data_IF_627204542826
#
_entry.id   IF_627204542826
#
_cell.length_a   1.000
_cell.length_b   1.000
_cell.length_c   1.000
_cell.angle_alpha   90.00
_cell.angle_beta   90.00
_cell.angle_gamma   90.00
#
_symmetry.space_group_name_H-M   'P 1'
#
loop_
_entity.id
_entity.type
_entity.pdbx_description
1 polymer ?
#
# COMPACT_ATOMS: atom_id res chain seq x y z
N UNK A 1 37.49 -8.70 6.08
CA UNK A 1 36.14 -10.10 5.94
C UNK A 1 37.22 -11.32 6.07
N UNK A 2 37.35 -12.40 7.23
CA UNK A 2 37.28 -13.56 7.82
C UNK A 2 36.13 -14.13 7.42
N UNK A 3 36.66 -15.41 6.64
CA UNK A 3 35.66 -16.73 5.72
C UNK A 3 35.49 -17.19 7.28
N UNK A 4 34.76 -17.19 7.70
CA UNK A 4 34.44 -18.57 8.89
C UNK A 4 34.22 -19.43 8.22
N UNK A 5 34.96 -20.80 7.80
CA UNK A 5 35.36 -22.01 7.83
C UNK A 5 34.51 -23.16 9.12
N UNK A 6 33.39 -24.00 8.58
CA UNK A 6 32.69 -24.50 9.52
C UNK A 6 32.30 -25.66 9.64
N UNK A 7 32.17 -26.67 10.52
CA UNK A 7 31.94 -28.23 10.03
C UNK A 7 30.92 -28.85 11.24
N UNK A 8 30.41 -29.62 10.66
CA UNK A 8 28.81 -30.59 11.26
C UNK A 8 29.64 -31.47 12.29
N UNK A 9 29.65 -31.75 13.68
CA UNK A 9 29.66 -32.69 14.54
C UNK A 9 28.71 -33.21 14.82
N UNK A 10 28.90 -34.85 15.30
CA UNK A 10 28.11 -35.24 15.75
C UNK A 10 27.91 -35.18 17.53
N UNK A 11 26.59 -34.89 17.50
CA UNK A 11 25.76 -34.44 19.00
C UNK A 11 24.96 -35.34 19.54
N UNK A 12 24.90 -36.06 20.40
CA UNK A 12 23.70 -37.04 20.82
C UNK A 12 23.43 -37.88 19.82
N UNK A 13 21.97 -37.41 19.58
CA UNK A 13 21.40 -38.19 18.59
C UNK A 13 21.27 -36.81 17.19
N UNK A 14 21.79 -35.51 17.43
CA UNK A 14 21.94 -35.44 16.29
C UNK A 14 23.33 -34.27 16.14
N UNK A 15 23.59 -33.23 15.65
CA UNK A 15 24.57 -32.47 15.24
C UNK A 15 25.05 -31.01 15.96
N UNK A 16 25.82 -30.87 15.94
CA UNK A 16 26.43 -29.12 16.24
C UNK A 16 26.99 -29.16 14.95
N UNK A 17 27.21 -27.25 15.02
CA UNK A 17 28.22 -26.45 13.92
C UNK A 17 29.22 -26.11 15.07
N UNK A 18 30.54 -25.94 14.26
CA UNK A 18 31.65 -25.48 15.00
C UNK A 18 32.20 -24.70 14.00
N UNK A 19 33.05 -23.77 14.36
CA UNK A 19 34.53 -23.59 13.40
C UNK A 19 35.36 -24.75 13.08
N UNK A 20 35.91 -24.66 11.45
CA UNK A 20 37.08 -25.73 11.72
C UNK A 20 37.67 -25.53 12.05
N UNK A 21 38.73 -24.33 12.75
CA UNK A 21 40.12 -23.94 13.74
C UNK A 21 39.50 -25.02 14.98
N UNK A 22 38.38 -24.95 15.20
CA UNK A 22 38.12 -25.58 16.75
C UNK A 22 37.66 -27.52 16.49
N UNK A 23 37.54 -27.46 15.58
CA UNK A 23 37.61 -29.21 14.89
C UNK A 23 39.13 -29.93 15.77
N UNK A 24 38.74 -30.54 16.71
CA UNK A 24 39.97 -31.60 17.08
C UNK A 24 39.49 -32.89 16.96
N UNK A 25 40.20 -33.57 16.06
CA UNK A 25 40.59 -34.92 15.73
C UNK A 25 40.39 -36.09 17.03
N UNK A 26 39.80 -36.74 17.31
CA UNK A 26 39.72 -37.21 18.31
C UNK A 26 38.76 -37.39 19.25
N UNK A 27 38.32 -36.03 19.66
CA UNK A 27 37.32 -35.56 20.54
C UNK A 27 35.67 -34.90 19.59
N UNK A 28 36.07 -34.96 18.30
CA UNK A 28 34.94 -34.94 17.27
C UNK A 28 34.73 -35.57 15.97
N UNK A 29 33.68 -36.17 15.82
CA UNK A 29 33.59 -36.91 15.14
C UNK A 29 32.33 -36.10 13.87
N UNK A 30 32.78 -36.50 12.31
CA UNK A 30 31.87 -35.90 11.49
C UNK A 30 30.49 -36.31 11.53
N UNK A 31 29.46 -34.99 11.31
CA UNK A 31 27.96 -35.76 11.41
C UNK A 31 27.67 -35.58 9.51
N UNK A 32 27.93 -37.22 9.17
CA UNK A 32 28.20 -37.35 7.64
C UNK A 32 29.31 -36.92 6.90
N UNK A 33 28.98 -37.25 5.48
CA UNK A 33 30.70 -36.53 4.70
C UNK A 33 30.25 -34.76 4.14
N UNK A 34 29.25 -34.40 5.39
CA UNK A 34 29.47 -32.52 4.75
C UNK A 34 30.37 -31.61 5.16
N UNK A 35 31.50 -31.25 4.56
CA UNK A 35 32.26 -30.04 4.50
C UNK A 35 30.96 -29.05 3.79
N UNK A 36 30.55 -28.33 5.36
CA UNK A 36 29.73 -27.06 5.24
C UNK A 36 30.57 -25.75 4.21
N UNK A 37 30.35 -25.72 3.18
CA UNK A 37 31.05 -24.35 2.68
C UNK A 37 30.39 -23.30 3.20
N UNK A 38 30.99 -22.48 3.85
CA UNK A 38 30.84 -20.92 3.49
C UNK A 38 29.72 -20.58 4.13
N UNK A 39 29.69 -19.91 5.29
CA UNK A 39 28.65 -19.04 5.38
C UNK A 39 28.98 -18.04 5.38
N UNK A 40 28.70 -17.46 4.16
CA UNK A 40 29.33 -16.00 3.87
C UNK A 40 27.65 -14.84 4.51
N UNK A 41 28.62 -13.94 5.35
CA UNK A 41 27.74 -13.22 6.02
C UNK A 41 27.68 -11.80 4.84
N UNK A 42 25.90 -12.18 4.92
CA UNK A 42 25.09 -11.61 3.84
C UNK A 42 25.29 -10.14 3.42
N UNK A 43 26.51 -10.00 2.40
CA UNK A 43 26.08 -8.58 1.92
C UNK A 43 25.28 -8.13 0.88
N UNK A 44 24.92 -9.56 0.49
CA UNK A 44 23.65 -9.32 -0.71
C UNK A 44 22.45 -8.86 -0.09
N UNK A 45 22.06 -9.10 1.14
CA UNK A 45 20.57 -8.97 2.16
C UNK A 45 20.53 -7.20 2.42
N UNK A 46 21.50 -6.59 2.25
CA UNK A 46 21.97 -5.39 2.95
C UNK A 46 21.39 -4.40 1.47
N UNK A 47 21.55 -4.52 0.41
CA UNK A 47 21.32 -3.97 -1.02
C UNK A 47 19.38 -4.05 -0.99
N UNK A 48 19.24 -5.35 -1.21
CA UNK A 48 17.97 -6.02 -0.90
C UNK A 48 16.87 -5.20 0.09
N UNK A 49 17.61 -4.91 1.25
CA UNK A 49 16.99 -4.12 2.55
C UNK A 49 16.52 -2.36 2.27
N UNK A 50 17.72 -1.60 1.55
CA UNK A 50 17.77 -0.69 1.35
C UNK A 50 16.92 -0.15 0.23
N UNK A 51 16.47 -1.01 -0.75
CA UNK A 51 15.99 -0.61 -1.40
C UNK A 51 14.21 -1.07 -1.29
N UNK A 52 13.88 -2.05 -0.46
CA UNK A 52 12.85 -2.26 0.00
C UNK A 52 12.20 -0.84 0.93
N UNK A 53 13.47 -0.16 1.87
CA UNK A 53 12.95 0.52 2.66
C UNK A 53 12.42 2.27 1.75
N UNK A 54 13.12 2.07 0.56
CA UNK A 54 13.17 3.54 -0.07
C UNK A 54 11.53 3.32 -0.88
N UNK A 55 11.35 2.27 -1.38
CA UNK A 55 9.85 1.70 -1.57
C UNK A 55 8.76 1.89 -0.55
N UNK A 56 8.68 1.79 0.94
CA UNK A 56 7.84 1.90 1.19
C UNK A 56 7.89 3.60 1.46
N UNK A 57 9.28 4.21 2.04
CA UNK A 57 9.24 5.76 2.13
C UNK A 57 8.04 6.24 0.72
N UNK A 58 8.16 6.03 -0.43
CA UNK A 58 7.20 6.33 -1.58
C UNK A 58 6.16 6.10 -1.55
N UNK A 59 5.50 4.82 -1.25
CA UNK A 59 4.41 4.19 -1.08
C UNK A 59 3.77 4.94 0.53
N UNK A 60 4.36 5.35 1.17
CA UNK A 60 4.00 6.39 2.21
C UNK A 60 3.46 7.61 2.06
N UNK A 61 4.42 8.22 0.92
CA UNK A 61 4.12 9.38 0.38
C UNK A 61 2.96 9.63 -0.57
N UNK A 62 2.69 8.32 -1.34
CA UNK A 62 1.68 8.41 -2.22
C UNK A 62 0.05 8.19 -1.45
N UNK A 63 0.29 7.26 -0.49
CA UNK A 63 -0.97 7.26 0.87
C UNK A 63 -1.62 8.49 1.44
N UNK A 64 -0.16 9.32 1.86
CA UNK A 64 -1.05 10.96 2.43
C UNK A 64 -1.40 11.15 1.19
N UNK A 65 -0.65 11.44 0.17
CA UNK A 65 -0.93 12.78 -1.09
C UNK A 65 -3.02 11.59 -1.30
N UNK A 66 -3.11 10.76 -1.40
CA UNK A 66 -4.16 9.77 -1.84
C UNK A 66 -5.04 10.29 -0.94
N UNK A 67 -4.87 10.40 0.81
CA UNK A 67 -5.62 10.89 1.83
C UNK A 67 -5.98 11.94 1.61
N UNK A 68 -5.23 12.89 1.21
CA UNK A 68 -5.76 14.35 1.14
C UNK A 68 -6.79 14.69 0.27
N UNK A 69 -5.93 14.27 -1.00
CA UNK A 69 -7.14 14.60 -2.01
C UNK A 69 -8.30 13.87 -1.84
N UNK A 70 -8.36 12.30 -1.28
CA UNK A 70 -9.95 11.95 -1.10
C UNK A 70 -10.88 12.92 0.10
N UNK A 71 -10.19 13.23 1.29
CA UNK A 71 -10.69 14.39 2.15
C UNK A 71 -11.09 15.52 1.43
N UNK A 72 -10.22 16.08 0.32
CA UNK A 72 -10.70 17.68 -0.24
C UNK A 72 -11.95 16.82 -1.11
N UNK A 73 -11.54 15.54 -2.02
CA UNK A 73 -12.83 15.50 -2.77
C UNK A 73 -14.58 15.03 -2.61
N UNK A 74 -14.19 14.45 -0.54
CA UNK A 74 -15.38 14.57 -0.36
C UNK A 74 -15.71 16.25 0.47
N UNK A 75 -15.09 16.83 0.92
CA UNK A 75 -15.69 17.93 1.43
C UNK A 75 -16.22 19.19 0.07
N UNK A 76 -15.83 18.97 -0.94
CA UNK A 76 -16.11 19.16 -2.16
C UNK A 76 -17.72 18.49 -2.89
N UNK A 77 -17.44 17.71 -3.02
CA UNK A 77 -18.91 16.89 -2.91
C UNK A 77 -19.94 16.89 -1.75
N UNK A 78 -19.91 17.19 -0.22
CA UNK A 78 -20.60 17.59 0.92
C UNK A 78 -21.11 18.88 -0.03
N UNK A 79 -20.01 19.39 -0.29
CA UNK A 79 -20.56 21.67 -0.42
C UNK A 79 -21.06 21.26 -1.74
N UNK A 80 -21.21 20.53 -2.85
CA UNK A 80 -21.78 20.46 -3.99
C UNK A 80 -23.29 20.03 -3.62
N UNK A 81 -23.19 18.81 -2.41
CA UNK A 81 -25.07 18.44 -2.16
C UNK A 81 -25.75 19.80 -1.07
N UNK A 82 -24.35 20.36 -0.67
CA UNK A 82 -25.22 21.18 0.44
C UNK A 82 -25.34 22.74 -0.07
N UNK A 83 -25.47 23.46 -1.50
CA UNK A 83 -25.50 24.44 -2.46
C UNK A 83 -26.84 24.30 -2.26
N UNK A 84 -27.64 24.59 -1.26
CA UNK A 84 -28.68 24.94 -0.94
C UNK A 84 -29.15 26.18 -1.49
N UNK A 85 -28.29 27.25 -1.74
CA UNK A 85 -28.71 28.69 -2.72
C UNK A 85 -29.16 28.23 -3.75
N UNK A 86 -28.45 27.28 -4.52
CA UNK A 86 -28.20 26.76 -5.88
C UNK A 86 -29.43 25.68 -6.37
N UNK A 87 -29.67 24.95 -4.75
CA UNK A 87 -31.12 24.27 -4.84
C UNK A 87 -32.14 24.81 -4.94
N UNK A 88 -32.48 25.74 -4.06
CA UNK A 88 -33.71 26.59 -3.58
C UNK A 88 -33.45 27.62 -5.14
N UNK A 89 -32.68 28.34 -6.03
CA UNK A 89 -32.59 29.13 -6.73
C UNK A 89 -33.71 27.99 -7.96
N UNK A 90 -33.29 26.74 -7.95
CA UNK A 90 -33.80 25.93 -8.91
C UNK A 90 -34.94 25.63 -8.76
N UNK A 91 -35.60 25.42 -7.28
CA UNK A 91 -36.96 25.23 -6.60
C UNK A 91 -37.78 26.16 -7.53
N UNK A 92 -37.20 27.70 -7.03
CA UNK A 92 -38.02 28.88 -7.53
C UNK A 92 -38.42 29.13 -8.68
N UNK A 93 -37.64 28.59 -9.74
CA UNK A 93 -37.68 28.60 -11.14
C UNK A 93 -38.63 27.20 -11.37
N UNK A 94 -38.87 26.34 -10.61
CA UNK A 94 -39.20 25.36 -11.12
C UNK A 94 -40.90 25.49 -10.80
N UNK A 95 -40.87 26.27 -10.03
CA UNK A 95 -42.33 26.46 -8.78
C UNK A 95 -42.39 27.78 -9.99
N UNK A 96 -42.00 29.11 -10.21
CA UNK A 96 -42.50 29.83 -11.58
C UNK A 96 -43.09 29.85 -12.87
N UNK A 97 -42.35 28.55 -13.22
CA UNK A 97 -42.52 27.59 -14.56
C UNK A 97 -43.73 26.85 -14.21
N UNK A 98 -44.09 26.08 -13.53
CA UNK A 98 -45.19 25.38 -12.89
C UNK A 98 -46.40 26.46 -13.33
N UNK A 99 -46.25 27.74 -12.58
CA UNK A 99 -47.40 28.66 -12.43
C UNK A 99 -47.98 29.27 -13.85
N UNK A 100 -46.94 29.18 -14.79
CA UNK A 100 -47.04 29.42 -15.93
C UNK A 100 -47.60 28.49 -17.20
N UNK A 101 -47.62 27.58 -16.91
CA UNK A 101 -48.18 26.46 -17.61
C UNK A 101 -49.89 26.36 -17.98
N UNK A 102 -50.55 27.00 -17.37
CA UNK A 102 -51.69 27.45 -17.42
C UNK A 102 -52.85 28.69 -18.47
N UNK A 103 -51.72 29.30 -18.72
CA UNK A 103 -52.63 30.18 -19.16
C UNK A 103 -52.46 30.15 -20.73
N UNK A 104 -52.23 29.45 -21.76
CA UNK A 104 -51.85 29.27 -22.95
C UNK A 104 -52.76 28.34 -23.26
N UNK A 105 -54.19 28.67 -22.90
CA UNK A 105 -55.45 28.43 -24.13
C UNK A 105 -55.48 29.02 -25.15
N UNK A 106 -55.30 29.00 -26.30
CA UNK A 106 -55.29 29.89 -27.18
C UNK A 106 -56.99 30.49 -27.79
N UNK A 107 -57.54 31.50 -27.62
CA UNK A 107 -58.27 32.47 -27.67
C UNK A 107 -58.44 32.25 -29.40
N UNK A 108 -58.87 31.21 -29.98
CA UNK A 108 -59.97 31.36 -31.12
C UNK A 108 -60.37 32.59 -31.43
N UNK A 109 -59.93 33.50 -31.90
CA UNK A 109 -61.11 34.96 -32.43
C UNK A 109 -61.57 33.94 -33.64
N UNK A 110 -62.70 33.86 -34.00
CA UNK A 110 -63.46 33.65 -34.82
C UNK A 110 -63.48 35.32 -35.97
N UNK A 111 -63.22 35.61 -37.10
CA UNK A 111 -63.12 36.64 -37.44
C UNK A 111 -63.91 36.51 -38.75
N UNK A 112 -65.22 37.12 -38.61
CA UNK A 112 -66.28 37.12 -39.97
C UNK A 112 -66.67 36.00 -41.18
#
# INVERSE_FOLDING_TARGET
MTLLNTVQIKDGNGYRVINESDFIHGQHELYGDSKLSNLTNQASDVDSSLEAKKQLEEAEIKLKDCLEQLQSAQGEFIAFKNNIDAMKARITELEANANKTDEEKPKTTKTK
#
